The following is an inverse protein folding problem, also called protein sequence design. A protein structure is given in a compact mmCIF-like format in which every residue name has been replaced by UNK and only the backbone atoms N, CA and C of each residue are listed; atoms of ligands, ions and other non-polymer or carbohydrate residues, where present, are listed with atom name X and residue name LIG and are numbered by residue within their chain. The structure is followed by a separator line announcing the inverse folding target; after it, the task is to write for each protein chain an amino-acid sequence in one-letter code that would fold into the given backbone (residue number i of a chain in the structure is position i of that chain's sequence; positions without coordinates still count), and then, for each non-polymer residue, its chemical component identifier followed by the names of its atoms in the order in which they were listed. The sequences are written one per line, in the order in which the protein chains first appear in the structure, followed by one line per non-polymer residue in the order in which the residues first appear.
data_IF_091800317564
#
_entry.id   IF_091800317564
#
_cell.length_a   1.000
_cell.length_b   1.000
_cell.length_c   1.000
_cell.angle_alpha   90.00
_cell.angle_beta   90.00
_cell.angle_gamma   90.00
#
_symmetry.space_group_name_H-M   'P 1'
#
loop_
_entity.id
_entity.type
_entity.pdbx_description
1 polymer ?
#
# COMPACT_ATOMS: atom_id res chain seq x y z
N UNK A 1 5.69 -23.32 -2.05
CA UNK A 1 7.02 -22.64 -0.91
C UNK A 1 6.16 -21.23 0.05
N UNK A 2 5.33 -21.53 0.81
CA UNK A 2 4.77 -19.94 1.34
C UNK A 2 5.54 -19.32 2.01
N UNK A 3 6.16 -18.06 1.05
CA UNK A 3 6.56 -17.14 1.83
C UNK A 3 6.38 -16.65 3.59
N UNK A 4 7.51 -16.77 4.43
CA UNK A 4 6.97 -17.06 5.83
C UNK A 4 7.01 -15.13 5.89
N UNK A 5 5.78 -14.68 6.46
CA UNK A 5 5.74 -13.21 6.13
C UNK A 5 6.39 -12.52 7.37
N UNK A 6 7.17 -11.72 7.47
CA UNK A 6 7.96 -10.75 8.21
C UNK A 6 7.05 -10.05 9.15
N UNK A 7 7.12 -10.71 10.37
CA UNK A 7 6.73 -9.94 11.22
C UNK A 7 6.88 -8.96 11.95
N UNK A 8 6.56 -7.79 10.95
CA UNK A 8 7.20 -6.16 11.30
C UNK A 8 5.65 -5.50 12.55
N UNK A 9 5.87 -5.86 13.65
CA UNK A 9 4.78 -5.99 14.32
C UNK A 9 4.66 -4.08 15.22
N UNK A 10 4.05 -3.57 14.21
CA UNK A 10 3.09 -2.18 14.34
C UNK A 10 1.65 -2.37 14.83
N UNK A 11 2.02 -2.36 15.98
CA UNK A 11 -0.22 -2.27 16.53
C UNK A 11 -0.62 -1.37 15.51
N UNK A 12 -0.35 -0.35 15.10
CA UNK A 12 -1.79 0.74 14.29
C UNK A 12 -2.06 -0.20 13.13
N UNK A 13 -1.60 -1.45 12.29
CA UNK A 13 -1.66 -1.55 11.26
C UNK A 13 -2.05 -3.41 10.97
N UNK A 14 -1.67 -4.31 12.48
CA UNK A 14 -1.84 -5.48 12.51
C UNK A 14 -2.86 -5.87 12.91
N UNK A 15 -4.06 -5.44 12.93
CA UNK A 15 -5.67 -6.19 13.81
C UNK A 15 -5.46 -7.47 12.57
N UNK A 16 -5.65 -8.45 13.84
CA UNK A 16 -5.69 -10.01 13.29
C UNK A 16 -6.98 -10.25 12.69
N UNK A 17 -6.78 -10.41 11.33
CA UNK A 17 -7.50 -10.93 10.04
C UNK A 17 -7.77 -9.45 9.25
N UNK A 18 -7.08 -8.21 9.31
CA UNK A 18 -7.38 -7.20 8.77
C UNK A 18 -7.01 -6.95 7.59
N UNK A 19 -7.28 -6.64 6.31
CA UNK A 19 -6.46 -6.83 4.87
C UNK A 19 -5.58 -5.59 5.09
N UNK A 20 -4.32 -5.77 4.77
CA UNK A 20 -3.09 -4.69 4.66
C UNK A 20 -3.15 -4.10 2.97
N UNK A 21 -3.35 -2.83 3.26
CA UNK A 21 -3.47 -2.22 2.34
C UNK A 21 -2.14 -1.05 2.15
N UNK A 22 -1.86 -0.76 1.01
CA UNK A 22 -0.74 0.04 0.62
C UNK A 22 -1.38 1.41 -0.25
N UNK A 23 -0.75 3.01 -0.19
CA UNK A 23 -1.48 3.81 -0.67
C UNK A 23 -0.51 4.36 -1.23
N UNK A 24 -0.51 4.79 -2.89
CA UNK A 24 0.85 5.14 -3.56
C UNK A 24 -0.43 6.57 -4.51
N UNK A 25 -0.03 7.74 -3.37
CA UNK A 25 -0.39 9.08 -4.11
C UNK A 25 0.56 10.12 -3.73
N UNK A 26 0.18 11.17 -3.96
CA UNK A 26 1.79 12.46 -3.95
C UNK A 26 1.30 13.86 -3.49
N UNK A 27 -0.31 13.49 -2.77
CA UNK A 27 -1.35 14.22 -2.48
C UNK A 27 -0.78 13.84 -0.68
N UNK A 28 -0.52 14.51 0.27
CA UNK A 28 -0.72 14.08 1.79
C UNK A 28 -1.68 14.24 2.44
N UNK A 29 -2.71 15.16 1.80
CA UNK A 29 -3.85 15.72 2.58
C UNK A 29 -5.20 14.15 1.81
N UNK A 30 -4.49 13.99 0.76
CA UNK A 30 -5.30 12.46 0.40
C UNK A 30 -5.42 11.58 0.69
N UNK A 31 -3.60 10.89 1.12
CA UNK A 31 -3.62 9.63 1.59
C UNK A 31 -3.97 9.93 3.10
N UNK A 32 -4.06 10.89 4.08
CA UNK A 32 -4.66 10.90 5.38
C UNK A 32 -6.10 10.77 5.66
N UNK A 33 -6.61 11.59 4.16
CA UNK A 33 -8.08 11.10 4.08
C UNK A 33 -8.50 9.47 4.19
N UNK A 34 -7.87 8.94 3.30
CA UNK A 34 -8.06 7.78 2.95
C UNK A 34 -8.01 6.64 3.93
N UNK A 35 -6.96 6.82 4.55
CA UNK A 35 -5.93 6.35 5.69
C UNK A 35 -7.29 6.04 6.94
N UNK A 36 -7.67 7.58 6.79
CA UNK A 36 -9.21 7.09 7.92
C UNK A 36 -10.03 6.73 7.76
N UNK A 37 -10.74 6.71 6.71
CA UNK A 37 -11.74 6.15 5.67
C UNK A 37 -11.72 3.89 5.73
N UNK A 38 -10.26 3.76 5.30
CA UNK A 38 -9.93 2.64 5.06
C UNK A 38 -10.08 1.92 6.95
N UNK A 39 -9.67 2.33 7.64
CA UNK A 39 -9.72 2.52 9.59
C UNK A 39 -11.17 2.41 9.64
N UNK A 40 -12.03 2.52 9.25
CA UNK A 40 -13.08 2.84 10.07
C UNK A 40 -14.13 1.45 10.27
N UNK A 41 -14.07 0.60 9.66
CA UNK A 41 -14.44 -0.69 9.79
C UNK A 41 -13.80 -1.89 10.51
N UNK A 42 -12.36 -1.72 10.58
CA UNK A 42 -11.46 -2.31 11.19
C UNK A 42 -11.07 -3.84 9.89
N UNK A 43 -11.87 -3.93 9.43
CA UNK A 43 -11.73 -4.67 8.36
C UNK A 43 -10.15 -4.87 7.48
N UNK A 44 -9.29 -3.68 7.25
CA UNK A 44 -8.85 -3.14 6.62
C UNK A 44 -7.98 -2.32 7.37
N UNK A 45 -6.33 -2.62 7.23
CA UNK A 45 -5.78 -1.40 7.27
C UNK A 45 -4.42 -0.87 6.75
N UNK A 46 -4.03 0.27 6.42
CA UNK A 46 -3.51 0.73 5.75
C UNK A 46 -1.92 0.22 6.24
N UNK A 47 -1.17 -0.54 5.64
CA UNK A 47 0.33 -1.11 6.24
C UNK A 47 1.55 -0.14 5.59
N UNK A 48 1.22 0.85 4.86
CA UNK A 48 2.39 1.46 4.46
C UNK A 48 1.98 2.51 3.15
N UNK A 49 2.46 3.70 2.80
CA UNK A 49 2.30 4.79 1.72
C UNK A 49 3.73 5.05 0.97
N UNK A 50 3.64 5.43 -0.19
CA UNK A 50 4.44 6.02 -1.14
C UNK A 50 3.40 7.25 -1.64
N UNK A 51 4.61 7.82 -2.47
CA UNK A 51 4.30 9.17 -2.96
C UNK A 51 4.98 9.28 -4.62
N UNK A 52 5.23 8.23 -4.45
CA UNK A 52 5.96 8.05 -6.27
C UNK A 52 6.17 6.31 -6.56
N UNK A 53 6.29 6.27 -7.89
CA UNK A 53 6.30 4.49 -8.45
C UNK A 53 7.55 4.07 -7.73
N UNK A 54 8.68 4.44 -7.71
CA UNK A 54 9.89 4.30 -6.98
C UNK A 54 9.80 3.41 -5.59
N UNK A 55 9.39 4.47 -4.98
CA UNK A 55 8.71 4.24 -3.41
C UNK A 55 7.93 2.95 -3.32
N UNK A 56 6.48 3.27 -4.00
CA UNK A 56 5.64 2.12 -4.45
C UNK A 56 6.48 0.44 -4.31
N UNK A 57 7.16 0.75 -5.27
CA UNK A 57 7.56 -0.86 -5.34
C UNK A 57 8.50 -1.50 -4.41
N UNK A 58 9.27 -0.50 -3.49
CA UNK A 58 9.78 -0.84 -2.28
C UNK A 58 9.48 -1.21 -1.45
N UNK A 59 8.30 -0.23 -0.85
CA UNK A 59 7.23 -0.69 -0.25
C UNK A 59 6.62 -1.87 -0.12
N UNK A 60 5.74 -1.93 -1.42
CA UNK A 60 4.93 -3.51 -1.78
C UNK A 60 6.26 -4.36 -1.48
N UNK A 61 7.30 -4.68 -2.11
CA UNK A 61 8.41 -5.76 -1.80
C UNK A 61 8.27 -5.60 -0.34
N UNK A 62 8.75 -4.69 0.31
CA UNK A 62 9.19 -4.99 2.14
C UNK A 62 7.45 -5.49 2.66
N UNK A 63 6.51 -4.95 2.59
CA UNK A 63 5.30 -5.24 3.13
C UNK A 63 4.60 -6.43 3.10
N UNK A 64 4.97 -7.17 1.67
CA UNK A 64 3.64 -7.91 1.21
C UNK A 64 2.38 -7.34 1.18
N UNK A 65 1.60 -6.48 0.64
CA UNK A 65 0.46 -6.17 1.16
C UNK A 65 -0.67 -7.03 0.44
N UNK A 66 -1.86 -7.34 0.81
CA UNK A 66 -2.93 -7.90 0.66
C UNK A 66 -3.81 -6.90 -1.03
N UNK A 67 -3.41 -5.36 -0.71
CA UNK A 67 -4.14 -4.82 -1.94
C UNK A 67 -3.13 -3.49 -2.17
N UNK A 68 -2.74 -2.69 -3.33
CA UNK A 68 -2.76 -1.21 -3.29
C UNK A 68 -3.97 -0.70 -3.77
N UNK A 69 -3.80 0.45 -3.30
CA UNK A 69 -4.19 1.53 -3.90
C UNK A 69 -3.77 3.00 -4.38
N UNK A 70 -3.54 2.90 -5.77
CA UNK A 70 -2.71 3.52 -6.35
C UNK A 70 -3.44 4.51 -7.26
N UNK A 71 -2.60 6.07 -7.55
CA UNK A 71 -3.09 7.26 -7.68
C UNK A 71 -3.12 6.80 -9.26
N UNK A 72 -3.64 7.34 -10.79
CA UNK A 72 -3.20 7.01 -11.49
C UNK A 72 -2.59 8.34 -12.37
N UNK A 73 -2.65 9.65 -11.25
CA UNK A 73 -1.83 10.57 -12.61
C UNK A 73 -0.65 11.22 -11.38
N UNK A 74 -0.09 9.74 -11.09
CA UNK A 74 1.13 10.00 -10.46
C UNK A 74 2.11 10.97 -11.19
N UNK A 75 2.99 12.32 -10.49
CA UNK A 75 3.45 13.08 -11.53
C UNK A 75 4.84 11.60 -11.58
N UNK A 76 5.69 12.24 -12.54
CA UNK A 76 7.09 11.36 -13.31
C UNK A 76 6.99 9.83 -13.91
N UNK A 77 6.04 9.37 -12.70
CA UNK A 77 5.76 8.09 -13.48
C UNK A 77 3.92 7.69 -13.45
N UNK A 78 3.87 7.16 -14.81
CA UNK A 78 2.29 7.03 -15.10
C UNK A 78 1.91 5.77 -13.96
N UNK A 79 0.86 6.29 -13.28
CA UNK A 79 0.74 4.99 -12.34
C UNK A 79 -0.49 3.71 -12.96
N UNK A 80 -0.18 3.69 -14.30
CA UNK A 80 -0.89 2.85 -14.87
C UNK A 80 0.85 1.73 -15.25
N UNK A 81 1.13 2.34 -15.67
CA UNK A 81 3.13 2.09 -15.89
C UNK A 81 3.75 0.88 -14.26
N UNK A 82 3.45 2.01 -13.16
CA UNK A 82 3.48 1.31 -12.02
C UNK A 82 2.58 0.10 -11.59
N UNK A 83 1.15 -0.22 -12.41
CA UNK A 83 0.58 -1.43 -11.86
C UNK A 83 0.90 -2.28 -13.10
N UNK A 84 1.46 -2.29 -14.25
CA UNK A 84 2.22 -3.24 -15.37
C UNK A 84 3.11 -3.55 -14.35
N UNK A 85 4.38 -2.83 -14.07
CA UNK A 85 5.25 -3.08 -13.21
C UNK A 85 4.98 -4.43 -12.08
N UNK A 86 4.22 -4.13 -10.99
CA UNK A 86 3.48 -4.49 -10.09
C UNK A 86 3.38 -5.69 -10.40
N UNK A 87 2.31 -5.90 -11.52
CA UNK A 87 1.71 -6.97 -12.15
C UNK A 87 2.61 -8.09 -12.69
N UNK A 88 3.60 -7.57 -13.13
CA UNK A 88 4.65 -7.93 -13.86
C UNK A 88 6.15 -8.87 -12.77
N UNK A 89 5.93 -8.12 -11.22
CA UNK A 89 6.99 -8.67 -10.27
C UNK A 89 5.95 -9.81 -9.26
N UNK A 90 5.10 -9.62 -9.28
CA UNK A 90 4.15 -10.63 -7.81
C UNK A 90 3.03 -10.99 -8.58
#
# INVERSE_FOLDING_TARGET
MKRVRSTNKNPKYDSPGAKRIVIVDDHPLFRKGLEQLIHSDGAFAVCGEASNASEAMDVIRKLDPDLAIVDISLPGANGIELIKNIRAEF
#
